data_IF_341762209070
#
_entry.id   IF_341762209070
#
_cell.length_a   1.000
_cell.length_b   1.000
_cell.length_c   1.000
_cell.angle_alpha   90.00
_cell.angle_beta   90.00
_cell.angle_gamma   90.00
#
_symmetry.space_group_name_H-M   'P 1'
#
loop_
_entity.id
_entity.type
_entity.pdbx_description
1 polymer ?
#
# COMPACT_ATOMS: atom_id res chain seq x y z
N UNK A 1 -12.05 -2.62 -13.19
CA UNK A 1 -11.24 -1.20 -13.39
C UNK A 1 -12.49 -0.69 -12.22
N UNK A 2 -11.55 0.49 -11.89
CA UNK A 2 -12.33 1.33 -10.46
C UNK A 2 -12.83 2.99 -10.79
N UNK A 3 -13.72 3.17 -10.67
CA UNK A 3 -14.03 4.76 -11.01
C UNK A 3 -15.01 5.58 -10.28
N UNK A 4 -14.25 6.31 -9.90
CA UNK A 4 -14.82 7.02 -8.47
C UNK A 4 -14.93 8.95 -8.95
N UNK A 5 -15.92 9.27 -8.72
CA UNK A 5 -16.60 10.96 -9.24
C UNK A 5 -17.26 11.61 -7.97
N UNK A 6 -16.78 12.76 -7.28
CA UNK A 6 -17.70 13.04 -6.02
C UNK A 6 -17.17 15.05 -7.20
N UNK A 7 -18.32 15.27 -6.28
CA UNK A 7 -18.38 16.81 -6.30
C UNK A 7 -19.05 17.11 -5.28
N UNK A 8 -18.01 18.05 -4.38
CA UNK A 8 -18.28 18.61 -2.89
C UNK A 8 -17.55 20.11 -3.00
N UNK A 9 -18.31 21.02 -1.95
CA UNK A 9 -17.58 22.33 -1.90
C UNK A 9 -16.57 22.62 -1.64
N UNK A 10 -16.48 22.03 -0.38
CA UNK A 10 -15.02 21.42 -0.15
C UNK A 10 -13.41 20.89 -0.84
N UNK A 11 -13.66 20.26 -1.67
CA UNK A 11 -13.06 19.56 -2.23
C UNK A 11 -12.77 19.61 -3.93
N UNK A 12 -13.89 20.60 -4.39
CA UNK A 12 -14.40 20.86 -5.77
C UNK A 12 -14.64 19.53 -6.40
N UNK A 13 -14.97 19.63 -7.71
CA UNK A 13 -14.89 18.19 -8.77
C UNK A 13 -13.59 17.18 -8.26
N UNK A 14 -13.35 16.02 -7.67
CA UNK A 14 -12.36 14.72 -8.04
C UNK A 14 -12.75 13.91 -8.93
N UNK A 15 -11.69 13.46 -9.66
CA UNK A 15 -12.09 12.29 -10.72
C UNK A 15 -11.01 11.57 -10.24
N UNK A 16 -11.53 10.23 -9.69
CA UNK A 16 -10.41 9.41 -9.38
C UNK A 16 -10.77 8.02 -10.48
N UNK A 17 -9.82 8.08 -11.29
CA UNK A 17 -10.33 6.79 -12.46
C UNK A 17 -9.22 5.47 -12.29
N UNK A 18 -9.32 4.77 -13.34
CA UNK A 18 -8.26 3.97 -13.95
C UNK A 18 -8.67 1.96 -13.76
N UNK A 19 -7.44 1.41 -14.23
CA UNK A 19 -7.26 0.16 -14.52
C UNK A 19 -6.16 -0.61 -13.97
N UNK A 20 -6.38 -1.86 -13.63
CA UNK A 20 -4.99 -2.66 -13.00
C UNK A 20 -5.33 -4.03 -14.00
N UNK A 21 -4.49 -4.29 -14.44
CA UNK A 21 -4.43 -5.63 -14.88
C UNK A 21 -3.08 -6.72 -14.17
N UNK A 22 -3.63 -7.84 -14.34
CA UNK A 22 -2.59 -8.55 -13.24
C UNK A 22 -2.78 -10.31 -14.11
N UNK A 23 -2.25 -10.83 -13.89
CA UNK A 23 -1.81 -11.92 -14.66
C UNK A 23 -0.71 -13.32 -13.61
N UNK A 24 -1.74 -14.52 -13.58
CA UNK A 24 -1.17 -15.85 -12.87
C UNK A 24 -2.08 -17.23 -13.69
N UNK A 25 -0.54 -17.89 -13.16
CA UNK A 25 -0.33 -19.16 -14.03
C UNK A 25 -0.75 -20.31 -12.66
N UNK A 26 -1.53 -21.59 -13.02
CA UNK A 26 -0.87 -22.63 -11.83
C UNK A 26 -2.04 -23.72 -12.77
N UNK A 27 -0.84 -24.38 -12.38
CA UNK A 27 -1.84 -26.41 -12.57
C UNK A 27 -2.30 -26.36 -11.33
N UNK A 28 -3.90 -27.07 -11.57
CA UNK A 28 -4.59 -27.77 -10.42
C UNK A 28 -4.99 -29.20 -10.82
N UNK A 29 -5.62 -30.19 -10.14
CA UNK A 29 -5.73 -31.28 -10.37
C UNK A 29 -7.32 -31.31 -10.88
N UNK A 30 -8.00 -32.17 -11.85
CA UNK A 30 -9.17 -32.01 -12.00
C UNK A 30 -9.87 -33.47 -11.50
N UNK A 31 -10.62 -33.17 -10.43
CA UNK A 31 -11.56 -34.40 -9.76
C UNK A 31 -12.98 -33.93 -10.05
N UNK A 32 -14.21 -35.07 -9.53
CA UNK A 32 -15.24 -34.79 -9.24
C UNK A 32 -15.70 -34.23 -7.95
N UNK A 33 -14.61 -34.22 -6.72
CA UNK A 33 -14.28 -33.19 -5.95
C UNK A 33 -13.79 -31.69 -6.05
N UNK A 34 -13.65 -31.37 -7.01
CA UNK A 34 -13.04 -30.40 -7.49
C UNK A 34 -12.79 -30.43 -9.64
N UNK A 35 -14.02 -30.01 -9.45
CA UNK A 35 -14.13 -29.46 -11.22
C UNK A 35 -13.94 -28.47 -11.82
N UNK A 36 -13.46 -27.85 -12.74
CA UNK A 36 -12.73 -26.89 -13.49
C UNK A 36 -13.63 -25.44 -12.73
N UNK A 37 -14.47 -25.33 -12.66
CA UNK A 37 -15.45 -23.84 -11.88
C UNK A 37 -14.57 -24.21 -11.06
N UNK A 38 -14.78 -24.98 -9.85
CA UNK A 38 -13.84 -24.60 -8.59
C UNK A 38 -12.23 -24.47 -8.78
N UNK A 39 -12.33 -24.60 -9.31
CA UNK A 39 -9.95 -24.19 -9.53
C UNK A 39 -10.83 -23.07 -10.09
N UNK A 40 -10.99 -22.83 -11.21
CA UNK A 40 -11.54 -21.59 -11.70
C UNK A 40 -11.81 -20.46 -10.59
N UNK A 41 -12.54 -20.48 -10.37
CA UNK A 41 -13.52 -19.85 -8.84
C UNK A 41 -12.45 -19.43 -8.38
N UNK A 42 -11.66 -20.30 -7.23
CA UNK A 42 -10.67 -20.48 -6.39
C UNK A 42 -9.19 -19.06 -6.76
N UNK A 43 -8.48 -19.44 -8.20
CA UNK A 43 -8.02 -18.17 -9.39
C UNK A 43 -8.60 -17.39 -8.86
N UNK A 44 -10.14 -17.08 -9.68
CA UNK A 44 -10.50 -15.35 -9.50
C UNK A 44 -10.75 -14.82 -8.20
N UNK A 45 -10.95 -15.45 -7.31
CA UNK A 45 -11.52 -14.84 -5.84
C UNK A 45 -9.88 -14.59 -5.16
N UNK A 46 -8.75 -15.65 -5.52
CA UNK A 46 -7.61 -14.78 -4.76
C UNK A 46 -7.16 -13.88 -5.71
N UNK A 47 -7.34 -13.82 -7.02
CA UNK A 47 -6.59 -12.75 -7.91
C UNK A 47 -7.67 -11.19 -7.18
N UNK A 48 -9.19 -10.98 -7.32
CA UNK A 48 -9.78 -10.35 -6.95
C UNK A 48 -9.88 -9.93 -5.90
N UNK A 49 -9.10 -10.40 -4.49
CA UNK A 49 -8.43 -10.24 -3.18
C UNK A 49 -7.20 -9.47 -3.78
N UNK A 50 -6.30 -9.98 -4.02
CA UNK A 50 -5.36 -9.08 -4.30
C UNK A 50 -5.77 -8.10 -5.10
N UNK A 51 -5.95 -7.99 -6.26
CA UNK A 51 -6.41 -6.95 -7.01
C UNK A 51 -7.15 -5.52 -6.30
N UNK A 52 -8.13 -6.30 -5.40
CA UNK A 52 -8.88 -5.26 -4.37
C UNK A 52 -7.52 -4.25 -3.40
N UNK A 53 -6.96 -5.20 -3.04
CA UNK A 53 -5.83 -4.19 -2.09
C UNK A 53 -4.82 -3.69 -3.09
N UNK A 54 -4.63 -4.37 -3.68
CA UNK A 54 -3.59 -3.21 -4.61
C UNK A 54 -4.38 -1.56 -5.44
N UNK A 55 -5.62 -2.18 -5.72
CA UNK A 55 -6.46 -0.48 -5.67
C UNK A 55 -6.40 -0.01 -4.78
N UNK A 56 -6.73 -0.40 -3.93
CA UNK A 56 -7.09 0.53 -1.99
C UNK A 56 -5.47 1.22 -1.85
N UNK A 57 -4.50 0.37 -1.98
CA UNK A 57 -2.90 1.22 -2.02
C UNK A 57 -2.55 2.20 -2.90
N UNK A 58 -3.06 1.66 -4.16
CA UNK A 58 -2.62 2.50 -5.27
C UNK A 58 -3.51 3.84 -5.63
N UNK A 59 -4.78 3.74 -4.79
CA UNK A 59 -6.02 4.92 -5.36
C UNK A 59 -6.23 5.99 -4.45
N UNK A 60 -6.06 5.28 -3.26
CA UNK A 60 -6.23 5.83 -1.52
C UNK A 60 -4.54 5.94 -0.99
N UNK A 61 -3.57 5.59 -1.16
CA UNK A 61 -2.57 5.81 -0.73
C UNK A 61 -1.73 6.31 -1.43
N UNK A 62 -1.49 5.45 -2.52
CA UNK A 62 -0.10 6.59 -3.34
C UNK A 62 -1.08 8.01 -3.78
N UNK A 63 -2.25 8.17 -4.38
CA UNK A 63 -2.51 9.19 -5.03
C UNK A 63 -2.20 10.12 -4.02
N UNK A 64 -2.97 9.79 -2.68
CA UNK A 64 -3.05 11.13 -1.53
C UNK A 64 -1.28 10.99 -1.17
N UNK A 65 -0.70 10.47 -0.99
CA UNK A 65 0.51 10.52 -0.95
C UNK A 65 1.21 11.99 -1.85
N UNK A 66 1.14 11.54 -2.96
CA UNK A 66 1.48 12.30 -4.09
C UNK A 66 1.14 13.46 -4.24
N UNK A 67 -0.37 14.06 -3.61
CA UNK A 67 -1.11 15.27 -3.61
C UNK A 67 -0.57 15.76 -2.51
N UNK A 68 -0.33 15.25 -1.14
CA UNK A 68 0.23 15.98 -0.18
C UNK A 68 1.73 16.47 -0.59
N UNK A 69 2.58 15.14 -0.92
CA UNK A 69 3.84 15.99 -1.50
C UNK A 69 4.47 17.26 -2.21
N UNK A 70 3.15 17.25 -3.39
CA UNK A 70 3.44 18.74 -4.10
C UNK A 70 2.62 19.95 -3.34
N UNK A 71 1.92 19.67 -2.70
CA UNK A 71 0.97 20.70 -1.79
C UNK A 71 1.03 20.30 -0.40
N UNK A 72 2.16 20.45 0.62
CA UNK A 72 1.72 19.88 2.33
C UNK A 72 1.60 21.44 2.87
N UNK A 73 0.49 21.01 3.71
CA UNK A 73 -0.47 21.99 4.30
C UNK A 73 0.42 22.31 5.84
N UNK A 74 1.11 21.00 6.47
CA UNK A 74 1.70 21.39 7.31
C UNK A 74 3.30 21.81 6.58
N UNK A 75 4.04 22.77 7.64
CA UNK A 75 5.31 23.02 6.75
C UNK A 75 6.03 21.72 6.87
N UNK A 76 7.00 21.74 5.18
CA UNK A 76 7.82 20.37 5.64
C UNK A 76 8.64 20.33 6.93
N UNK A 77 8.36 19.41 7.72
CA UNK A 77 8.88 19.60 8.98
C UNK A 77 9.98 19.96 9.15
N UNK A 78 10.45 20.81 9.63
CA UNK A 78 11.58 21.71 9.78
C UNK A 78 12.42 21.06 9.61
N UNK A 79 13.28 21.14 8.86
CA UNK A 79 14.44 20.46 8.77
C UNK A 79 15.20 19.73 10.27
N UNK A 80 14.78 20.90 11.19
CA UNK A 80 15.68 20.81 12.47
C UNK A 80 14.89 19.47 13.37
N UNK A 81 13.38 19.24 13.16
CA UNK A 81 13.06 18.05 14.00
C UNK A 81 13.23 16.83 13.10
N UNK A 82 13.20 17.37 12.12
CA UNK A 82 13.68 15.33 11.51
C UNK A 82 14.97 15.06 11.84
N UNK A 83 16.11 16.43 11.55
CA UNK A 83 17.24 15.98 12.19
C UNK A 83 17.22 15.70 13.75
N UNK A 84 16.53 16.14 14.36
CA UNK A 84 16.51 16.14 16.37
C UNK A 84 16.30 14.15 16.09
N UNK A 85 14.91 14.13 15.28
CA UNK A 85 14.38 12.27 15.24
C UNK A 85 15.51 11.35 14.69
N UNK A 86 16.55 12.01 13.51
CA UNK A 86 17.72 11.08 13.01
C UNK A 86 18.41 10.91 14.50
N UNK A 87 18.81 12.30 15.00
CA UNK A 87 19.63 11.70 16.43
C UNK A 87 19.49 11.13 17.28
N UNK A 88 18.49 10.96 17.56
CA UNK A 88 17.75 10.31 18.74
C UNK A 88 17.56 8.61 17.93
N UNK A 89 17.31 8.55 16.94
CA UNK A 89 17.20 7.49 16.08
C UNK A 89 18.50 6.63 16.49
N UNK A 90 19.60 7.30 16.12
CA UNK A 90 21.05 7.10 15.96
C UNK A 90 21.82 6.56 16.87
N UNK A 91 21.38 7.42 18.37
CA UNK A 91 21.79 6.86 19.69
C UNK A 91 21.45 5.93 19.99
N UNK A 92 19.49 5.42 19.65
CA UNK A 92 18.85 4.42 20.51
C UNK A 92 19.50 3.23 19.46
N UNK A 93 20.01 3.56 18.59
CA UNK A 93 20.15 2.28 17.56
C UNK A 93 21.72 1.77 17.69
N UNK A 94 22.76 2.59 18.21
CA UNK A 94 24.07 2.36 19.24
C UNK A 94 24.07 1.66 20.12
N UNK A 95 22.86 2.09 21.23
CA UNK A 95 22.95 2.01 22.58
C UNK A 95 21.92 0.31 22.64
N UNK A 96 21.13 -0.06 21.72
CA UNK A 96 20.60 -1.35 21.73
C UNK A 96 21.55 -2.72 20.74
N UNK A 97 22.64 -1.94 19.96
CA UNK A 97 24.16 -2.68 19.88
C UNK A 97 24.99 -2.85 21.04
N UNK A 98 24.92 -2.06 21.56
CA UNK A 98 25.83 -2.49 22.99
C UNK A 98 25.05 -3.61 23.99
N UNK A 99 23.59 -3.46 23.98
CA UNK A 99 23.23 -4.41 25.04
C UNK A 99 23.03 -6.25 24.03
N UNK A 100 23.37 -5.86 22.55
CA UNK A 100 23.16 -7.16 22.06
C UNK A 100 24.57 -7.65 22.17
N UNK A 101 25.87 -7.34 22.37
CA UNK A 101 27.37 -7.60 22.59
C UNK A 101 26.60 -8.81 24.24
N UNK A 102 26.81 -9.76 24.52
CA UNK A 102 27.48 -10.46 25.89
C UNK A 102 28.69 -10.01 26.41
N UNK A 103 28.84 -9.35 27.77
CA UNK A 103 30.17 -9.25 27.87
C UNK A 103 30.37 -10.77 28.30
N UNK A 104 32.07 -10.60 27.38
CA UNK A 104 32.85 -11.63 27.42
C UNK A 104 34.08 -11.99 28.54
#
# INVERSE_FOLDING_TARGET
MLWLQTNKTGSGTMNLGGSLTRQMEKDETVSDSSPHIANIGRLVEDMENKIRSTLNEIYFGKTKDIVNGLRSIDAIPDNQKYKQLQRELSQVLTQRQIYIQPDN
#
